data_IF_131464438369
#
_entry.id   IF_131464438369
#
_cell.length_a   1.000
_cell.length_b   1.000
_cell.length_c   1.000
_cell.angle_alpha   90.00
_cell.angle_beta   90.00
_cell.angle_gamma   90.00
#
_symmetry.space_group_name_H-M   'P 1'
#
loop_
_entity.id
_entity.type
_entity.pdbx_description
1 polymer ?
#
# COMPACT_ATOMS: atom_id res chain seq x y z
N UNK A 1 -34.74 17.59 -26.28
CA UNK A 1 -34.82 16.55 -25.18
C UNK A 1 -33.51 15.99 -24.84
N UNK A 2 -33.82 16.80 -23.44
CA UNK A 2 -32.20 16.79 -22.85
C UNK A 2 -31.51 15.15 -22.24
N UNK A 3 -30.61 15.40 -22.88
CA UNK A 3 -29.21 13.92 -22.24
C UNK A 3 -28.82 14.97 -21.42
N UNK A 4 -28.72 14.01 -20.18
CA UNK A 4 -27.87 14.75 -19.01
C UNK A 4 -26.05 14.84 -18.96
N UNK A 5 -25.80 15.81 -19.02
CA UNK A 5 -24.80 16.59 -18.41
C UNK A 5 -24.31 15.74 -17.11
N UNK A 6 -23.69 14.57 -16.77
CA UNK A 6 -23.29 13.61 -16.04
C UNK A 6 -21.60 14.55 -15.74
N UNK A 7 -22.41 15.87 -14.34
CA UNK A 7 -21.08 16.24 -14.18
C UNK A 7 -20.12 15.04 -13.42
N UNK A 8 -18.96 14.94 -14.22
CA UNK A 8 -18.20 14.30 -13.59
C UNK A 8 -17.38 15.17 -12.59
N UNK A 9 -17.29 14.83 -11.26
CA UNK A 9 -17.11 15.92 -10.27
C UNK A 9 -15.33 16.06 -10.40
N UNK A 10 -15.04 17.43 -10.06
CA UNK A 10 -13.44 17.62 -10.55
C UNK A 10 -13.25 16.37 -9.49
N UNK A 11 -12.36 15.22 -9.78
CA UNK A 11 -11.20 14.93 -9.35
C UNK A 11 -9.96 15.64 -8.90
N UNK A 12 -9.80 15.61 -7.75
CA UNK A 12 -8.67 16.57 -6.80
C UNK A 12 -7.07 16.05 -8.23
N UNK A 13 -6.61 17.19 -8.71
CA UNK A 13 -5.70 16.38 -9.80
C UNK A 13 -4.44 15.78 -8.67
N UNK A 14 -3.75 14.91 -9.49
CA UNK A 14 -2.59 14.14 -8.68
C UNK A 14 -1.84 15.02 -7.78
N UNK A 15 -1.33 16.22 -8.37
CA UNK A 15 0.28 16.97 -8.14
C UNK A 15 -0.92 17.55 -6.69
N UNK A 16 -2.10 18.12 -6.58
CA UNK A 16 -2.80 18.31 -5.55
C UNK A 16 -2.60 17.31 -4.35
N UNK A 17 -2.92 16.40 -4.97
CA UNK A 17 -3.23 14.92 -3.63
C UNK A 17 -1.74 14.62 -3.05
N UNK A 18 -0.74 14.56 -3.56
CA UNK A 18 0.88 14.19 -3.41
C UNK A 18 1.50 15.69 -3.04
N UNK A 19 0.93 16.63 -3.10
CA UNK A 19 1.63 18.18 -2.26
C UNK A 19 0.33 17.57 -0.85
N UNK A 20 -0.54 17.34 -0.94
CA UNK A 20 -1.62 17.53 0.54
C UNK A 20 -0.72 15.91 1.34
N UNK A 21 -0.40 14.86 0.93
CA UNK A 21 0.68 13.90 1.21
C UNK A 21 1.57 14.24 2.12
N UNK A 22 2.39 15.36 1.21
CA UNK A 22 3.78 15.17 1.47
C UNK A 22 3.65 16.13 2.59
N UNK A 23 2.71 17.35 2.72
CA UNK A 23 2.92 18.56 3.83
C UNK A 23 2.30 17.69 4.88
N UNK A 24 1.62 16.68 4.96
CA UNK A 24 0.99 15.76 6.24
C UNK A 24 2.31 14.83 6.45
N UNK A 25 3.26 13.95 5.80
CA UNK A 25 4.09 13.87 6.25
C UNK A 25 5.06 14.70 7.09
N UNK A 26 5.53 15.45 6.55
CA UNK A 26 6.36 16.61 6.97
C UNK A 26 5.86 16.76 8.58
N UNK A 27 4.36 17.63 8.27
CA UNK A 27 3.40 17.52 9.47
C UNK A 27 3.77 16.62 10.95
N UNK A 28 3.69 15.79 10.31
CA UNK A 28 3.79 14.38 11.32
C UNK A 28 4.87 13.68 11.97
N UNK A 29 5.42 13.74 11.07
CA UNK A 29 7.21 13.21 10.81
C UNK A 29 7.27 12.00 10.70
N UNK A 30 8.14 11.02 10.87
CA UNK A 30 8.52 9.54 10.74
C UNK A 30 7.63 8.82 11.71
N UNK A 31 6.51 8.10 11.07
CA UNK A 31 5.53 7.22 12.14
C UNK A 31 6.36 6.06 12.60
N UNK A 32 6.01 5.82 14.05
CA UNK A 32 6.08 5.22 15.16
C UNK A 32 5.99 3.30 14.44
N UNK A 33 6.44 2.23 15.09
CA UNK A 33 6.22 1.17 14.63
C UNK A 33 4.90 0.66 14.99
N UNK A 34 4.23 1.27 15.66
CA UNK A 34 2.48 0.84 16.19
C UNK A 34 1.86 1.61 15.08
N UNK A 35 2.39 2.72 14.69
CA UNK A 35 1.65 3.16 13.04
C UNK A 35 1.90 2.45 12.06
N UNK A 36 3.10 2.31 12.00
CA UNK A 36 3.23 1.57 10.45
C UNK A 36 2.55 -0.14 10.47
N UNK A 37 2.70 -0.65 11.72
CA UNK A 37 1.41 -2.21 11.82
C UNK A 37 0.23 -1.82 11.59
N UNK A 38 -0.12 -0.79 12.30
CA UNK A 38 -1.52 0.14 12.35
C UNK A 38 -2.33 0.13 10.75
N UNK A 39 -1.17 0.52 9.62
CA UNK A 39 -1.54 0.78 8.42
C UNK A 39 -1.59 -0.31 7.84
N UNK A 40 -0.91 -1.34 8.23
CA UNK A 40 -0.59 -2.99 7.31
C UNK A 40 -2.01 -3.66 7.43
N UNK A 41 -2.23 -3.02 8.95
CA UNK A 41 -3.46 -4.08 9.59
C UNK A 41 -4.85 -3.90 8.99
N UNK A 42 -4.89 -2.32 8.82
CA UNK A 42 -5.91 -1.52 8.10
C UNK A 42 -6.22 -1.94 6.75
N UNK A 43 -5.13 -2.22 6.36
CA UNK A 43 -5.01 -2.54 4.37
C UNK A 43 -5.63 -3.98 4.33
N UNK A 44 -4.65 -4.86 5.03
CA UNK A 44 -5.41 -6.12 5.54
C UNK A 44 -6.81 -6.08 5.89
N UNK A 45 -7.25 -5.53 6.79
CA UNK A 45 -8.36 -5.71 7.32
C UNK A 45 -9.85 -5.38 5.59
N UNK A 46 -9.10 -4.36 5.35
CA UNK A 46 -10.13 -3.84 3.83
C UNK A 46 -10.23 -4.59 2.72
N UNK A 47 -9.08 -5.32 2.50
CA UNK A 47 -9.09 -6.42 1.77
C UNK A 47 -9.79 -7.97 2.47
N UNK A 48 -9.83 -8.07 3.44
CA UNK A 48 -10.09 -9.19 4.07
C UNK A 48 -11.98 -9.33 3.97
N UNK A 49 -12.02 -8.49 4.65
CA UNK A 49 -13.60 -7.31 5.13
C UNK A 49 -14.30 -7.47 3.55
N UNK A 50 -13.72 -7.61 2.36
CA UNK A 50 -14.32 -7.04 1.32
C UNK A 50 -14.01 -8.19 0.27
N UNK A 51 -13.44 -9.44 0.64
CA UNK A 51 -12.84 -10.21 -0.52
C UNK A 51 -14.18 -11.07 -1.12
N UNK A 52 -14.95 -10.74 -0.86
CA UNK A 52 -16.28 -11.20 -2.15
C UNK A 52 -16.45 -10.51 -3.14
N UNK A 53 -16.15 -8.99 -2.36
CA UNK A 53 -17.09 -7.62 -3.58
C UNK A 53 -15.20 -7.88 -4.65
N UNK A 54 -14.19 -7.98 -4.15
CA UNK A 54 -12.93 -7.66 -4.80
C UNK A 54 -12.92 -8.92 -5.78
N UNK A 55 -13.57 -10.35 -5.51
CA UNK A 55 -13.38 -11.32 -6.43
C UNK A 55 -14.41 -11.37 -7.67
N UNK A 56 -15.57 -10.76 -7.14
CA UNK A 56 -16.40 -10.71 -8.13
C UNK A 56 -16.31 -9.18 -9.38
N UNK A 57 -15.57 -8.32 -8.52
CA UNK A 57 -15.06 -6.95 -9.50
C UNK A 57 -14.14 -7.67 -10.00
N UNK A 58 -13.43 -8.62 -9.98
CA UNK A 58 -12.28 -9.13 -10.39
C UNK A 58 -12.74 -10.02 -11.83
N UNK A 59 -13.86 -10.63 -11.02
CA UNK A 59 -14.67 -11.85 -12.50
C UNK A 59 -14.99 -10.71 -13.21
N UNK A 60 -15.58 -9.45 -13.06
CA UNK A 60 -16.64 -9.03 -13.77
C UNK A 60 -15.56 -8.86 -14.91
N UNK A 61 -14.05 -7.86 -14.55
CA UNK A 61 -13.07 -7.29 -15.03
C UNK A 61 -12.70 -8.49 -16.42
N UNK A 62 -12.21 -9.54 -15.97
CA UNK A 62 -11.66 -10.57 -16.93
C UNK A 62 -12.82 -11.15 -16.92
N UNK A 63 -13.86 -11.36 -16.63
CA UNK A 63 -15.08 -12.20 -17.45
C UNK A 63 -15.03 -13.54 -17.08
N UNK A 64 -13.36 -14.47 -17.64
CA UNK A 64 -13.68 -15.80 -17.44
C UNK A 64 -12.90 -15.93 -16.26
N UNK A 65 -12.17 -15.52 -15.91
CA UNK A 65 -11.03 -15.99 -14.75
C UNK A 65 -11.61 -16.75 -13.88
N UNK A 66 -11.27 -17.90 -13.16
CA UNK A 66 -12.14 -18.36 -11.89
C UNK A 66 -11.61 -17.57 -10.92
N UNK A 67 -13.19 -17.42 -10.13
CA UNK A 67 -13.48 -17.20 -8.60
C UNK A 67 -12.36 -17.63 -7.66
N UNK A 68 -12.24 -18.34 -7.57
CA UNK A 68 -11.08 -19.65 -6.57
C UNK A 68 -9.60 -19.48 -6.93
N UNK A 69 -9.62 -18.83 -8.43
CA UNK A 69 -8.19 -18.98 -8.48
C UNK A 69 -7.77 -17.68 -8.22
N UNK A 70 -8.48 -16.36 -8.73
CA UNK A 70 -8.70 -15.28 -7.93
C UNK A 70 -8.51 -14.94 -6.42
N UNK A 71 -9.71 -15.87 -5.71
CA UNK A 71 -9.45 -15.35 -4.28
C UNK A 71 -7.72 -16.01 -4.07
N UNK A 72 -7.70 -17.11 -4.28
CA UNK A 72 -6.42 -17.77 -4.23
C UNK A 72 -4.97 -16.93 -4.49
N UNK A 73 -4.98 -16.06 -5.49
CA UNK A 73 -4.14 -15.49 -5.85
C UNK A 73 -3.58 -13.74 -4.88
N UNK A 74 -5.45 -13.45 -5.13
CA UNK A 74 -4.77 -11.90 -5.00
C UNK A 74 -4.81 -12.02 -3.39
N UNK A 75 -6.15 -12.88 -3.05
CA UNK A 75 -6.27 -12.40 -1.33
C UNK A 75 -5.61 -13.06 -0.36
N UNK A 76 -6.01 -14.58 -0.77
CA UNK A 76 -5.07 -15.64 0.18
C UNK A 76 -3.65 -15.60 0.11
N UNK A 77 -3.20 -15.75 -1.07
CA UNK A 77 -1.65 -15.64 -1.37
C UNK A 77 -0.65 -14.37 -0.96
N UNK A 78 -1.23 -13.35 -0.27
CA UNK A 78 -0.84 -12.16 0.03
C UNK A 78 -0.79 -12.51 1.35
N UNK A 79 -1.33 -13.26 2.03
CA UNK A 79 -1.63 -12.90 3.90
C UNK A 79 -0.18 -13.20 4.44
N UNK A 80 0.49 -14.32 3.89
CA UNK A 80 1.33 -14.92 4.84
C UNK A 80 2.78 -13.28 4.40
N UNK A 81 2.50 -13.41 3.42
CA UNK A 81 3.69 -12.00 2.95
C UNK A 81 3.68 -10.69 3.81
N UNK A 82 1.93 -10.49 3.80
CA UNK A 82 2.07 -9.14 4.66
C UNK A 82 2.16 -9.67 6.44
N UNK A 83 1.86 -10.74 6.81
CA UNK A 83 1.94 -11.35 8.41
C UNK A 83 3.56 -10.84 8.50
N UNK A 84 4.17 -11.50 7.69
CA UNK A 84 5.88 -11.64 7.33
C UNK A 84 6.54 -10.33 7.70
N UNK A 85 6.04 -9.44 6.80
CA UNK A 85 6.44 -7.95 6.60
C UNK A 85 5.90 -7.19 8.05
N UNK A 86 4.34 -7.59 8.76
CA UNK A 86 4.52 -7.04 9.68
C UNK A 86 4.35 -6.99 10.67
N UNK A 87 5.02 -8.35 11.01
CA UNK A 87 5.60 -9.17 12.61
C UNK A 87 7.55 -8.66 12.54
N UNK A 88 7.60 -8.06 11.22
CA UNK A 88 9.31 -8.26 11.06
C UNK A 88 9.18 -6.41 11.39
N UNK A 89 8.56 -5.78 11.42
CA UNK A 89 8.85 -4.42 11.50
C UNK A 89 9.29 -3.51 12.48
N UNK A 90 9.64 -4.20 13.42
CA UNK A 90 10.04 -3.64 14.84
C UNK A 90 11.88 -3.59 14.90
N UNK A 91 11.85 -5.04 14.25
CA UNK A 91 13.45 -5.45 14.20
C UNK A 91 13.80 -4.64 12.80
N UNK A 92 12.86 -4.60 11.63
CA UNK A 92 13.98 -3.55 10.48
C UNK A 92 14.22 -1.99 10.46
N UNK A 93 13.69 -1.36 11.80
CA UNK A 93 13.46 -0.25 12.18
C UNK A 93 14.85 0.10 13.19
N UNK A 94 15.73 -1.07 13.42
CA UNK A 94 16.53 -1.28 14.09
C UNK A 94 17.96 -0.26 13.43
N UNK A 95 18.53 0.52 14.03
CA UNK A 95 20.02 0.68 13.57
C UNK A 95 20.87 0.17 13.39
N UNK A 96 21.78 -0.17 12.52
CA UNK A 96 22.66 -1.12 12.01
C UNK A 96 23.91 -0.58 12.70
N UNK A 97 24.91 -1.05 13.81
CA UNK A 97 25.52 -0.56 14.38
C UNK A 97 27.49 -0.77 13.29
N UNK A 98 27.92 0.00 13.00
CA UNK A 98 28.71 -0.21 11.72
C UNK A 98 30.46 -0.04 12.89
N UNK A 99 31.59 -0.67 12.57
CA UNK A 99 33.20 -0.33 13.29
C UNK A 99 32.80 -0.58 14.91
N UNK A 100 32.12 -1.98 14.88
CA UNK A 100 32.13 -2.31 16.16
C UNK A 100 33.07 -2.47 16.98
N UNK A 101 34.56 -2.84 16.37
CA UNK A 101 36.27 -3.03 17.16
C UNK A 101 36.76 -1.50 17.75
N UNK A 102 36.23 -0.93 16.56
CA UNK A 102 36.54 0.83 16.91
C UNK A 102 35.87 1.91 17.62
N UNK A 103 34.81 0.77 18.39
CA UNK A 103 33.85 1.63 19.35
C UNK A 103 34.59 1.63 20.74
N UNK A 104 36.03 0.95 21.16
CA UNK A 104 36.52 0.62 22.36
C UNK A 104 37.36 2.00 21.83
N UNK A 105 37.85 2.60 20.99
CA UNK A 105 39.09 3.65 20.57
C UNK A 105 37.72 5.04 20.40
N UNK A 106 36.52 4.85 20.79
CA UNK A 106 35.68 6.41 21.12
C UNK A 106 34.90 6.45 20.21
N UNK A 107 35.30 5.89 18.41
CA UNK A 107 34.76 6.08 17.24
C UNK A 107 33.23 4.96 17.10
N UNK A 108 31.59 6.16 16.90
CA UNK A 108 30.61 5.40 16.76
C UNK A 108 30.26 5.79 14.74
N UNK A 109 29.85 4.96 14.21
CA UNK A 109 28.70 5.17 13.60
C UNK A 109 27.72 3.89 13.24
N UNK A 110 26.42 4.45 12.91
CA UNK A 110 25.33 3.73 12.87
C UNK A 110 24.81 3.99 11.59
N UNK A 111 23.99 3.37 10.98
CA UNK A 111 22.92 3.32 10.06
C UNK A 111 21.32 3.31 10.10
N UNK A 112 20.84 4.27 10.20
CA UNK A 112 19.07 4.61 10.56
C UNK A 112 18.59 4.38 9.50
N UNK A 113 17.55 3.32 9.38
CA UNK A 113 16.66 3.14 8.25
C UNK A 113 15.45 4.44 8.68
N UNK A 114 15.50 5.23 7.60
CA UNK A 114 14.22 6.57 7.46
C UNK A 114 13.44 6.18 6.24
N UNK A 115 11.97 7.10 6.49
CA UNK A 115 11.13 6.66 5.32
C UNK A 115 11.30 7.62 4.35
N UNK A 116 11.15 8.01 3.31
CA UNK A 116 11.64 8.34 1.80
C UNK A 116 10.31 9.71 1.82
N UNK A 117 9.36 9.40 2.41
CA UNK A 117 7.93 10.79 2.34
C UNK A 117 6.79 9.91 1.90
N UNK A 118 6.72 9.70 1.01
CA UNK A 118 5.69 9.91 0.00
C UNK A 118 5.54 8.74 -1.04
N UNK A 119 5.02 7.71 -1.02
CA UNK A 119 5.86 6.59 -2.37
C UNK A 119 4.51 6.17 -3.16
N UNK A 120 4.80 6.25 -4.85
CA UNK A 120 3.76 5.71 -5.39
C UNK A 120 3.54 4.29 -5.75
N UNK A 121 2.07 3.91 -5.84
CA UNK A 121 2.50 2.16 -6.47
C UNK A 121 1.04 2.70 -7.85
N UNK A 122 2.37 2.08 -8.96
CA UNK A 122 1.48 1.78 -10.02
C UNK A 122 0.66 0.29 -10.35
N UNK A 123 -0.25 -0.32 -9.90
CA UNK A 123 -0.30 -1.79 -10.20
C UNK A 123 -0.76 -2.02 -11.72
N UNK A 124 -0.29 -2.97 -12.81
CA UNK A 124 -0.43 -3.61 -13.66
C UNK A 124 -2.11 -4.18 -13.38
N UNK A 125 -2.76 -4.82 -14.47
CA UNK A 125 -3.88 -5.11 -14.85
C UNK A 125 -3.77 -6.77 -14.21
N UNK A 126 -2.65 -7.73 -14.61
CA UNK A 126 -2.84 -9.25 -14.36
C UNK A 126 -2.88 -9.76 -12.96
N UNK A 127 -2.67 -9.23 -11.66
CA UNK A 127 -2.56 -8.98 -10.70
C UNK A 127 -3.49 -8.10 -9.57
N UNK A 128 -4.36 -7.33 -10.42
CA UNK A 128 -4.40 -5.97 -9.88
C UNK A 128 -4.72 -5.55 -8.78
N UNK A 129 -4.78 -6.59 -7.66
CA UNK A 129 -5.08 -6.24 -5.99
C UNK A 129 -3.84 -7.08 -5.28
N UNK A 130 -3.08 -8.12 -5.70
CA UNK A 130 -1.69 -8.33 -5.32
C UNK A 130 -0.90 -7.83 -5.26
N UNK A 131 -0.49 -7.24 -6.77
CA UNK A 131 0.76 -6.47 -6.78
C UNK A 131 0.80 -4.94 -6.69
N UNK A 132 -0.59 -4.45 -5.95
CA UNK A 132 -0.35 -3.33 -5.37
C UNK A 132 -0.21 -3.57 -3.77
N UNK A 133 -1.85 -4.44 -3.48
CA UNK A 133 -1.64 -4.49 -1.84
C UNK A 133 -0.18 -4.83 -1.24
N UNK A 134 0.80 -6.02 -1.82
CA UNK A 134 2.24 -6.04 -1.08
C UNK A 134 3.30 -5.12 -1.23
N UNK A 135 3.38 -4.16 -2.31
CA UNK A 135 4.14 -3.14 -2.52
C UNK A 135 3.65 -2.13 -1.34
N UNK A 136 2.33 -2.10 -1.28
CA UNK A 136 1.72 -0.89 -0.17
C UNK A 136 2.07 -1.25 1.22
N UNK A 137 1.94 -2.47 1.49
CA UNK A 137 2.19 -3.04 2.97
C UNK A 137 3.96 -2.49 3.25
N UNK A 138 4.54 -3.06 2.34
CA UNK A 138 5.82 -2.85 2.33
C UNK A 138 6.41 -1.41 2.54
N UNK A 139 6.08 -0.25 1.73
CA UNK A 139 5.88 0.79 2.01
C UNK A 139 5.36 1.51 3.20
N UNK A 140 4.46 1.26 3.90
CA UNK A 140 3.97 1.15 4.99
C UNK A 140 4.87 1.18 6.38
N UNK A 141 5.49 -0.52 6.47
CA UNK A 141 6.49 -1.32 6.84
C UNK A 141 7.62 -0.14 7.13
N UNK A 142 8.43 0.68 5.46
CA UNK A 142 8.65 1.34 6.06
C UNK A 142 8.61 2.63 5.97
N UNK A 143 7.53 2.87 6.68
CA UNK A 143 7.49 4.20 6.82
C UNK A 143 6.61 5.48 6.26
N UNK A 144 6.55 4.95 5.47
CA UNK A 144 5.84 6.05 3.98
C UNK A 144 4.22 6.49 4.13
N UNK A 145 3.55 7.80 3.63
CA UNK A 145 2.28 7.20 2.81
C UNK A 145 2.54 7.03 1.52
N UNK A 146 1.47 6.52 1.18
CA UNK A 146 1.19 5.64 -0.03
C UNK A 146 -0.12 6.45 -1.29
N UNK A 147 0.45 6.73 -2.45
CA UNK A 147 -0.42 7.13 -3.13
C UNK A 147 -0.13 5.63 -4.46
N UNK A 148 -1.91 5.17 -4.69
CA UNK A 148 -2.25 3.87 -5.40
C UNK A 148 -2.59 4.30 -6.94
N UNK A 149 -2.28 4.16 -7.67
CA UNK A 149 -2.48 4.05 -9.46
C UNK A 149 -2.85 2.39 -9.35
N UNK A 150 -4.05 2.05 -9.23
CA UNK A 150 -4.85 0.97 -10.01
C UNK A 150 -4.52 1.25 -11.33
N UNK A 151 -4.89 -0.20 -12.15
CA UNK A 151 -4.98 -0.08 -13.75
C UNK A 151 -6.57 0.04 -13.92
N UNK A 152 -6.34 0.90 -15.09
CA UNK A 152 -7.47 0.67 -16.13
C UNK A 152 -8.14 -0.05 -16.45
N UNK A 153 -7.46 -1.15 -16.97
CA UNK A 153 -8.14 -2.26 -17.81
C UNK A 153 -8.93 -3.04 -16.55
N UNK A 154 -8.36 -3.23 -15.67
CA UNK A 154 -9.63 -3.49 -14.16
C UNK A 154 -10.57 -2.23 -13.52
N UNK A 155 -11.24 -1.76 -14.41
CA UNK A 155 -11.80 -0.67 -13.95
C UNK A 155 -12.56 -1.01 -12.60
N UNK A 156 -13.39 -2.26 -12.39
CA UNK A 156 -14.61 -2.48 -11.55
C UNK A 156 -13.41 -2.79 -10.31
N UNK A 157 -12.68 -3.16 -10.33
CA UNK A 157 -11.36 -3.52 -9.37
C UNK A 157 -11.11 -2.42 -8.61
N UNK A 158 -10.37 -1.30 -9.95
CA UNK A 158 -10.08 0.45 -9.70
C UNK A 158 -10.65 1.07 -8.81
N UNK A 159 -12.15 0.66 -9.35
CA UNK A 159 -13.31 1.91 -8.41
C UNK A 159 -13.79 1.32 -7.13
N UNK A 160 -13.85 0.04 -7.16
CA UNK A 160 -13.58 -0.81 -5.47
C UNK A 160 -12.89 -0.27 -4.44
N UNK A 161 -11.67 -0.54 -5.31
CA UNK A 161 -10.74 -0.03 -4.49
C UNK A 161 -10.68 1.58 -3.81
N UNK A 162 -10.88 2.39 -4.95
CA UNK A 162 -10.81 4.00 -4.57
C UNK A 162 -12.16 4.00 -3.49
N UNK A 163 -13.21 3.32 -3.79
CA UNK A 163 -14.41 3.57 -2.84
C UNK A 163 -13.81 2.82 -1.48
N UNK A 164 -13.32 1.92 -1.27
CA UNK A 164 -12.86 1.38 0.34
C UNK A 164 -11.78 2.02 0.76
N UNK A 165 -11.51 3.35 0.53
CA UNK A 165 -10.18 3.48 0.82
C UNK A 165 -10.06 5.05 1.18
#
# INVERSE_FOLDING_TARGET
>A
MSATDERVEPRVSASTLLERQRRAFIAAGPPSVALRRNRIDRLMALVLDNTDAFVDAMATDFGTRSRAASLFTEVVGIIPVIEHTRSHVPQWMKSTKLMRAARAAGFRAEVEPAPLGVVGIIGPWNFPLNLVVLPASAAFAAGNRVMIKMSEVTSHTAELMAELA
#
